data_IF_080155092197
#
_entry.id   IF_080155092197
#
_cell.length_a   1.000
_cell.length_b   1.000
_cell.length_c   1.000
_cell.angle_alpha   90.00
_cell.angle_beta   90.00
_cell.angle_gamma   90.00
#
_symmetry.space_group_name_H-M   'P 1'
#
loop_
_entity.id
_entity.type
_entity.pdbx_description
1 polymer ?
#
# COMPACT_ATOMS: atom_id res chain seq x y z
N UNK A 1 -12.17 8.29 -2.79
CA UNK A 1 -11.13 7.69 -2.66
C UNK A 1 -11.27 6.63 -2.96
N UNK A 2 -9.97 5.51 -3.07
CA UNK A 2 -9.53 4.02 -3.55
C UNK A 2 -10.41 2.89 -3.23
N UNK A 3 -11.03 2.86 -1.74
CA UNK A 3 -11.63 2.36 -0.93
C UNK A 3 -13.24 2.61 -1.20
N UNK A 4 -14.11 3.60 -2.04
CA UNK A 4 -15.17 3.69 -2.24
C UNK A 4 -15.53 3.77 -3.71
N UNK A 5 -14.52 2.61 -4.53
CA UNK A 5 -14.97 2.36 -5.76
C UNK A 5 -13.87 3.32 -7.06
N UNK A 6 -13.48 4.47 -6.32
CA UNK A 6 -12.77 5.43 -7.31
C UNK A 6 -11.43 4.45 -7.87
N UNK A 7 -10.95 4.59 -9.09
CA UNK A 7 -9.64 4.27 -9.75
C UNK A 7 -8.40 5.49 -9.18
N UNK A 8 -7.61 5.20 -8.81
CA UNK A 8 -6.44 6.00 -8.02
C UNK A 8 -4.97 5.30 -8.88
N UNK A 9 -4.18 6.22 -9.36
CA UNK A 9 -2.39 5.50 -9.16
C UNK A 9 -2.00 6.55 -8.91
N UNK A 10 -0.80 5.99 -8.29
CA UNK A 10 0.58 6.51 -7.60
C UNK A 10 1.54 6.04 -8.19
N UNK A 11 2.19 7.20 -8.46
CA UNK A 11 3.74 7.10 -8.92
C UNK A 11 4.86 7.86 -7.98
N UNK A 12 5.94 6.77 -7.84
CA UNK A 12 7.41 6.96 -7.00
C UNK A 12 7.70 8.26 -8.42
N UNK A 13 8.41 9.34 -8.27
CA UNK A 13 9.23 10.08 -8.79
C UNK A 13 10.88 10.19 -8.47
N UNK A 14 11.92 10.23 -9.11
CA UNK A 14 13.10 10.94 -8.58
C UNK A 14 14.28 10.27 -9.60
N UNK A 15 14.76 11.03 -8.99
CA UNK A 15 16.87 10.11 -9.74
C UNK A 15 16.78 8.37 -9.68
N UNK A 16 17.29 8.05 -10.88
CA UNK A 16 17.47 6.30 -10.81
C UNK A 16 18.45 5.55 -9.72
N UNK A 17 17.82 4.97 -8.76
CA UNK A 17 18.01 4.49 -7.66
C UNK A 17 17.23 4.00 -6.53
N UNK A 18 17.49 3.15 -5.61
CA UNK A 18 16.82 1.94 -4.64
C UNK A 18 15.56 3.01 -4.39
N UNK A 19 15.88 4.40 -3.88
CA UNK A 19 15.02 5.12 -2.61
C UNK A 19 13.81 5.42 -3.30
N UNK A 20 13.24 5.20 -4.43
CA UNK A 20 12.11 5.22 -4.74
C UNK A 20 11.33 3.49 -4.69
N UNK A 21 11.96 2.75 -5.10
CA UNK A 21 11.64 1.36 -4.60
C UNK A 21 11.66 0.97 -3.48
N UNK A 22 12.70 1.23 -2.63
CA UNK A 22 12.49 0.99 -0.92
C UNK A 22 11.54 2.06 -0.62
N UNK A 23 11.16 3.02 -1.16
CA UNK A 23 9.62 3.60 -0.67
C UNK A 23 8.29 2.64 -1.29
N UNK A 24 8.13 2.40 -2.46
CA UNK A 24 7.16 1.85 -2.55
C UNK A 24 7.21 0.21 -2.47
N UNK A 25 8.32 -0.33 -1.83
CA UNK A 25 8.08 -1.75 -1.65
C UNK A 25 8.69 -2.00 0.16
N UNK A 26 9.58 -1.32 0.59
CA UNK A 26 10.17 -1.79 1.32
C UNK A 26 11.31 -2.16 1.88
N UNK A 27 11.43 -3.22 3.20
CA UNK A 27 11.89 -4.36 3.21
C UNK A 27 10.96 -5.42 3.86
N UNK A 28 10.74 -6.65 3.13
CA UNK A 28 10.14 -7.43 3.74
C UNK A 28 10.97 -8.52 4.83
N UNK A 29 12.37 -8.00 5.59
CA UNK A 29 12.84 -8.32 7.01
C UNK A 29 12.12 -8.07 7.64
N UNK A 30 11.85 -6.66 8.04
CA UNK A 30 11.23 -5.98 9.40
C UNK A 30 9.54 -5.52 9.23
N UNK A 31 8.86 -5.76 10.03
CA UNK A 31 7.66 -5.19 9.70
C UNK A 31 7.57 -3.89 9.70
N UNK A 32 8.21 -2.73 10.51
CA UNK A 32 9.11 -1.20 10.74
C UNK A 32 8.94 -0.73 8.90
N UNK A 33 9.72 -1.60 8.30
CA UNK A 33 10.36 -1.39 7.24
C UNK A 33 9.59 -1.90 5.78
N UNK A 34 8.31 -2.17 6.38
CA UNK A 34 7.30 -2.06 5.57
C UNK A 34 7.14 -1.14 5.14
N UNK A 35 6.76 -0.39 3.12
CA UNK A 35 6.60 0.36 2.75
C UNK A 35 5.35 0.50 2.27
N UNK A 36 4.72 1.59 1.32
CA UNK A 36 3.29 2.07 0.29
C UNK A 36 2.76 0.71 0.14
N UNK A 37 3.19 -0.27 -0.95
CA UNK A 37 2.58 -1.42 -1.37
C UNK A 37 1.73 -2.40 -0.41
N UNK A 38 2.69 -3.01 0.83
CA UNK A 38 2.34 -3.96 1.65
C UNK A 38 0.98 -3.17 2.19
N UNK A 39 1.62 -2.30 2.78
CA UNK A 39 0.33 -1.79 3.54
C UNK A 39 -0.83 -1.67 3.16
N UNK A 40 -0.90 -0.86 2.15
CA UNK A 40 -1.90 -0.81 1.47
C UNK A 40 -2.79 -1.68 0.93
N UNK A 41 -2.07 -3.19 0.54
CA UNK A 41 -2.92 -4.38 0.37
C UNK A 41 -3.55 -4.77 1.34
N UNK A 42 -2.68 -4.75 3.09
CA UNK A 42 -3.14 -5.01 3.85
C UNK A 42 -4.02 -4.41 4.20
N UNK A 43 -4.23 -2.76 3.84
CA UNK A 43 -5.57 -1.87 4.23
C UNK A 43 -7.02 -2.33 3.81
N UNK A 44 -6.52 -2.98 2.08
CA UNK A 44 -7.67 -3.34 1.52
C UNK A 44 -8.25 -4.62 1.85
N UNK A 45 -7.50 -5.24 2.23
CA UNK A 45 -8.14 -6.41 3.07
C UNK A 45 -8.43 -6.50 4.58
N UNK A 46 -8.40 -5.57 5.26
CA UNK A 46 -8.72 -5.48 6.13
C UNK A 46 -10.10 -4.73 6.00
N UNK A 47 -10.13 -3.57 4.89
CA UNK A 47 -11.53 -2.74 4.83
C UNK A 47 -12.62 -3.61 4.18
N UNK A 48 -12.05 -4.60 3.75
CA UNK A 48 -13.10 -5.64 2.79
C UNK A 48 -13.27 -6.50 4.19
N UNK A 49 -12.80 -6.78 5.33
CA UNK A 49 -13.28 -8.15 6.69
C UNK A 49 -14.35 -6.84 7.31
N UNK A 50 -14.07 -5.76 7.22
CA UNK A 50 -14.60 -5.01 8.09
C UNK A 50 -16.15 -4.64 7.54
N UNK A 51 -15.84 -4.39 6.15
CA UNK A 51 -17.17 -4.80 5.19
C UNK A 51 -17.94 -5.78 5.53
N UNK A 52 -17.45 -7.09 5.52
CA UNK A 52 -18.13 -8.20 5.63
C UNK A 52 -19.42 -8.50 6.60
N UNK A 53 -18.47 -7.94 8.21
CA UNK A 53 -19.03 -7.73 9.49
C UNK A 53 -20.02 -6.51 9.39
N UNK A 54 -20.61 -6.19 9.08
CA UNK A 54 -21.00 -4.69 8.23
C UNK A 54 -22.60 -4.98 7.87
N UNK A 55 -22.45 -6.23 7.38
CA UNK A 55 -23.23 -6.63 6.63
C UNK A 55 -24.12 -7.59 6.55
#
# INVERSE_FOLDING_TARGET
SASHGYNVCIFGYGHPGPGKAYTMEGSNVEDEMMAMIPRAAIQVFETVELLVEKG
#
